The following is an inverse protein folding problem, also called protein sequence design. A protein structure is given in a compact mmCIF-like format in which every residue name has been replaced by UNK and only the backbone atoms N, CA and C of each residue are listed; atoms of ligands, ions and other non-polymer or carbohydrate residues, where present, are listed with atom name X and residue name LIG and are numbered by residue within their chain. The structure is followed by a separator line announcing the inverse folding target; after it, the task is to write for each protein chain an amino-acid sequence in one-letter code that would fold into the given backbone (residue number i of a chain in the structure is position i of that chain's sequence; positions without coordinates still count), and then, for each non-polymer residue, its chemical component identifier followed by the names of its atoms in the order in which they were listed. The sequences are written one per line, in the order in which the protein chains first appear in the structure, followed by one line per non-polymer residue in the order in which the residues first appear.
data_IF_760403328061
#
_entry.id   IF_760403328061
#
_cell.length_a   1.000
_cell.length_b   1.000
_cell.length_c   1.000
_cell.angle_alpha   90.00
_cell.angle_beta   90.00
_cell.angle_gamma   90.00
#
_symmetry.space_group_name_H-M   'P 1'
#
loop_
_entity.id
_entity.type
_entity.pdbx_description
1 polymer ?
#
# COMPACT_ATOMS: atom_id res chain seq x y z
N UNK A 1 -35.58 -18.58 -7.37
CA UNK A 1 -34.66 -19.51 -6.77
C UNK A 1 -33.55 -19.33 -8.54
N UNK A 2 -32.42 -18.63 -8.59
CA UNK A 2 -31.76 -18.49 -9.78
C UNK A 2 -30.64 -17.86 -9.17
N UNK A 3 -29.88 -18.64 -8.97
CA UNK A 3 -28.44 -18.06 -8.55
C UNK A 3 -27.53 -17.73 -10.05
N UNK A 4 -27.34 -16.74 -10.39
CA UNK A 4 -26.50 -16.03 -11.68
C UNK A 4 -24.92 -16.22 -11.03
N UNK A 5 -24.80 -17.76 -11.47
CA UNK A 5 -23.02 -17.48 -11.37
C UNK A 5 -22.70 -17.40 -12.62
N UNK A 6 -21.79 -16.04 -12.50
CA UNK A 6 -20.94 -15.68 -13.45
C UNK A 6 -19.79 -16.01 -13.78
N UNK A 7 -20.22 -17.19 -15.23
CA UNK A 7 -18.93 -17.92 -15.40
C UNK A 7 -18.24 -17.07 -16.13
N UNK A 8 -16.85 -16.88 -15.87
CA UNK A 8 -16.04 -16.04 -16.35
C UNK A 8 -15.16 -17.11 -17.79
N UNK A 9 -15.27 -16.57 -18.80
CA UNK A 9 -14.79 -17.17 -19.89
C UNK A 9 -13.49 -17.45 -19.87
N UNK A 10 -13.12 -18.59 -20.78
CA UNK A 10 -12.08 -19.13 -21.15
C UNK A 10 -10.45 -18.47 -21.59
N UNK A 11 -10.83 -17.31 -22.35
CA UNK A 11 -10.35 -15.91 -23.11
C UNK A 11 -9.84 -15.24 -22.14
N UNK A 12 -10.74 -14.96 -20.68
CA UNK A 12 -10.92 -13.87 -20.21
C UNK A 12 -9.79 -14.63 -19.10
N UNK A 13 -9.97 -15.79 -18.81
CA UNK A 13 -8.47 -16.70 -17.93
C UNK A 13 -7.50 -16.39 -18.74
N UNK A 14 -7.39 -16.85 -19.83
CA UNK A 14 -6.06 -16.93 -20.34
C UNK A 14 -5.27 -15.25 -20.53
N UNK A 15 -5.99 -14.28 -20.76
CA UNK A 15 -5.22 -13.25 -20.62
C UNK A 15 -5.37 -12.77 -18.93
N UNK A 16 -6.00 -13.64 -17.91
CA UNK A 16 -4.97 -13.14 -16.92
C UNK A 16 -3.61 -14.11 -16.49
N UNK A 17 -3.89 -15.11 -16.99
CA UNK A 17 -2.74 -15.86 -16.76
C UNK A 17 -1.40 -15.23 -17.69
N UNK A 18 -1.39 -14.20 -18.52
CA UNK A 18 -0.20 -14.29 -19.85
C UNK A 18 0.31 -13.22 -18.37
N UNK A 19 -0.26 -12.32 -17.59
CA UNK A 19 0.42 -11.27 -16.92
C UNK A 19 1.07 -11.73 -15.64
N UNK A 20 0.56 -13.24 -15.25
CA UNK A 20 1.81 -13.91 -14.15
C UNK A 20 2.63 -14.85 -14.73
N UNK A 21 3.56 -14.50 -13.92
CA UNK A 21 4.92 -15.44 -13.91
C UNK A 21 4.81 -17.01 -13.74
N UNK A 22 5.08 -18.07 -14.38
CA UNK A 22 4.61 -18.96 -14.28
C UNK A 22 6.32 -20.25 -13.40
N UNK A 23 7.14 -19.34 -13.23
CA UNK A 23 8.65 -19.76 -12.70
C UNK A 23 8.38 -19.91 -11.02
N UNK A 24 7.65 -19.11 -10.45
CA UNK A 24 7.21 -19.28 -9.30
C UNK A 24 6.65 -20.28 -8.80
N UNK A 25 7.09 -21.12 -7.62
CA UNK A 25 6.84 -22.17 -7.27
C UNK A 25 5.06 -22.15 -6.22
N UNK A 26 4.97 -20.92 -5.69
CA UNK A 26 4.01 -20.83 -5.29
C UNK A 26 2.58 -20.38 -5.37
N UNK A 27 3.15 -19.54 -6.80
CA UNK A 27 1.98 -19.13 -7.15
C UNK A 27 1.20 -20.03 -8.02
N UNK A 28 2.40 -20.57 -9.15
CA UNK A 28 2.19 -21.82 -10.06
C UNK A 28 1.38 -23.10 -8.95
N UNK A 29 1.69 -22.90 -7.88
CA UNK A 29 0.11 -24.29 -7.16
C UNK A 29 -0.80 -23.58 -6.73
N UNK A 30 -0.93 -22.05 -6.57
CA UNK A 30 -2.03 -21.50 -6.27
C UNK A 30 -3.08 -21.35 -7.83
N UNK A 31 -2.55 -20.71 -8.70
CA UNK A 31 -2.90 -20.79 -9.97
C UNK A 31 -3.93 -21.88 -10.74
N UNK A 32 -2.53 -23.34 -10.16
CA UNK A 32 -3.20 -24.94 -10.46
C UNK A 32 -4.60 -24.85 -9.71
N UNK A 33 -4.48 -24.70 -8.51
CA UNK A 33 -5.65 -25.05 -7.90
C UNK A 33 -6.80 -24.19 -7.94
N UNK A 34 -6.85 -22.75 -8.12
CA UNK A 34 -7.68 -22.13 -8.66
C UNK A 34 -8.35 -22.04 -9.96
N UNK A 35 -8.02 -22.77 -10.99
CA UNK A 35 -8.11 -22.83 -12.35
C UNK A 35 -8.95 -24.45 -12.04
N UNK A 36 -8.80 -25.60 -11.41
CA UNK A 36 -9.16 -26.88 -11.23
C UNK A 36 -10.41 -26.99 -10.31
N UNK A 37 -10.60 -25.71 -9.50
CA UNK A 37 -11.97 -25.77 -8.44
C UNK A 37 -13.09 -24.65 -9.37
N UNK A 38 -12.41 -23.78 -10.86
CA UNK A 38 -13.37 -22.88 -11.41
C UNK A 38 -13.89 -24.25 -12.60
N UNK A 39 -12.70 -24.75 -13.44
CA UNK A 39 -13.34 -25.28 -14.65
C UNK A 39 -13.13 -26.48 -14.70
N UNK A 40 -13.01 -27.23 -13.74
CA UNK A 40 -12.24 -28.62 -13.37
C UNK A 40 -11.53 -29.21 -13.82
N UNK A 41 -11.74 -30.14 -14.60
CA UNK A 41 -10.78 -31.33 -15.33
C UNK A 41 -10.38 -30.66 -17.21
N UNK A 42 -11.85 -29.49 -17.23
CA UNK A 42 -11.54 -28.50 -18.57
C UNK A 42 -9.97 -27.14 -18.32
N UNK A 43 -9.94 -27.27 -16.91
CA UNK A 43 -8.54 -26.06 -17.10
C UNK A 43 -7.68 -27.04 -17.30
N UNK A 44 -7.01 -28.02 -17.30
CA UNK A 44 -5.56 -28.75 -17.67
C UNK A 44 -5.07 -28.26 -18.65
N UNK A 45 -5.58 -27.90 -20.02
CA UNK A 45 -5.10 -27.40 -20.96
C UNK A 45 -4.21 -25.66 -20.62
N UNK A 46 -5.38 -25.22 -20.02
CA UNK A 46 -5.13 -23.90 -19.98
C UNK A 46 -3.79 -23.58 -18.63
N UNK A 47 -4.07 -24.80 -17.62
CA UNK A 47 -2.44 -25.01 -16.69
C UNK A 47 -1.37 -25.42 -17.33
N UNK A 48 -1.49 -25.98 -18.22
CA UNK A 48 -0.33 -26.85 -19.26
C UNK A 48 -0.06 -25.46 -19.99
N UNK A 49 -0.70 -25.15 -20.99
CA UNK A 49 0.01 -23.91 -21.98
C UNK A 49 0.29 -22.72 -20.95
N UNK A 50 -0.23 -22.60 -20.07
CA UNK A 50 0.29 -21.44 -19.04
C UNK A 50 1.86 -21.66 -18.71
N UNK A 51 2.00 -23.03 -18.02
CA UNK A 51 2.57 -23.51 -17.16
C UNK A 51 4.08 -23.52 -18.61
N UNK A 52 4.48 -23.97 -19.30
CA UNK A 52 4.90 -23.59 -20.66
C UNK A 52 5.75 -22.54 -20.54
N UNK A 53 5.25 -21.80 -20.45
CA UNK A 53 5.77 -20.30 -20.73
C UNK A 53 6.74 -19.99 -19.61
N UNK A 54 7.22 -20.79 -18.62
CA UNK A 54 8.55 -20.77 -17.63
C UNK A 54 9.66 -21.68 -18.06
N UNK A 55 10.77 -21.29 -18.04
CA UNK A 55 12.13 -22.03 -18.48
C UNK A 55 12.31 -22.96 -17.98
N UNK A 56 11.50 -23.61 -17.11
CA UNK A 56 12.29 -25.15 -16.27
C UNK A 56 10.70 -25.80 -16.47
N UNK A 57 10.04 -25.19 -17.68
CA UNK A 57 8.58 -26.50 -18.05
C UNK A 57 9.04 -27.79 -17.84
N UNK A 58 8.24 -28.40 -17.17
CA UNK A 58 8.44 -29.84 -17.40
C UNK A 58 6.76 -30.46 -17.53
N UNK A 59 6.48 -31.35 -18.92
CA UNK A 59 4.92 -31.71 -19.06
C UNK A 59 4.60 -32.72 -18.35
N UNK A 60 5.65 -34.07 -17.86
CA UNK A 60 5.03 -34.91 -17.24
C UNK A 60 4.97 -34.26 -15.04
N UNK A 61 5.99 -33.27 -14.91
CA UNK A 61 5.87 -32.84 -13.41
C UNK A 61 4.55 -31.95 -13.50
N UNK A 62 3.96 -31.33 -14.55
CA UNK A 62 2.97 -30.46 -14.76
C UNK A 62 1.72 -31.51 -14.49
N UNK A 63 1.58 -32.56 -15.12
CA UNK A 63 0.55 -33.37 -15.13
C UNK A 63 0.22 -34.22 -13.92
N UNK A 64 1.61 -34.45 -13.25
CA UNK A 64 1.61 -35.24 -11.52
C UNK A 64 0.99 -34.21 -10.97
N UNK A 65 1.53 -32.92 -10.95
CA UNK A 65 0.87 -32.19 -9.82
C UNK A 65 -0.87 -31.26 -10.12
N UNK A 66 -1.09 -31.33 -11.06
CA UNK A 66 -2.38 -31.10 -12.16
C UNK A 66 -3.34 -32.50 -11.25
N UNK A 67 -2.70 -33.66 -11.51
CA UNK A 67 -3.69 -35.18 -10.48
C UNK A 67 -3.94 -34.47 -8.95
N UNK A 68 -2.80 -33.91 -8.42
CA UNK A 68 -2.85 -33.96 -6.76
C UNK A 68 -3.85 -32.76 -5.98
N UNK A 69 -4.32 -31.71 -7.54
CA UNK A 69 -5.11 -30.70 -7.27
C UNK A 69 -6.40 -31.35 -6.43
N UNK A 70 -6.72 -30.98 -5.33
CA UNK A 70 -8.15 -31.54 -4.99
C UNK A 70 -9.78 -31.01 -5.70
N UNK A 71 -9.36 -29.77 -5.96
CA UNK A 71 -10.51 -28.91 -7.05
C UNK A 71 -11.59 -28.03 -5.64
N UNK A 72 -10.89 -28.16 -4.53
CA UNK A 72 -11.63 -27.49 -3.43
C UNK A 72 -10.25 -26.54 -2.24
N UNK A 73 -11.27 -25.35 -2.67
CA UNK A 73 -10.47 -24.09 -1.49
C UNK A 73 -9.66 -23.02 -2.38
N UNK A 74 -9.46 -22.83 -3.11
CA UNK A 74 -9.17 -21.59 -3.55
C UNK A 74 -9.81 -21.35 -4.99
N UNK A 75 -11.10 -19.96 -4.39
CA UNK A 75 -12.03 -19.97 -5.79
C UNK A 75 -11.38 -18.66 -6.62
N UNK A 76 -11.45 -18.69 -7.90
CA UNK A 76 -11.09 -17.73 -8.87
C UNK A 76 -10.78 -16.52 -8.80
N UNK A 77 -11.69 -16.02 -8.16
CA UNK A 77 -11.53 -14.51 -7.18
C UNK A 77 -9.70 -14.54 -7.06
N UNK A 78 -8.99 -15.37 -6.54
CA UNK A 78 -7.62 -15.31 -6.38
C UNK A 78 -6.96 -14.99 -7.56
N UNK A 79 -7.31 -15.61 -8.46
CA UNK A 79 -6.34 -15.34 -9.80
C UNK A 79 -6.82 -13.92 -10.78
N UNK A 80 -7.87 -13.48 -10.47
CA UNK A 80 -8.35 -11.96 -10.68
C UNK A 80 -7.85 -11.25 -9.83
N UNK A 81 -7.58 -11.28 -8.92
CA UNK A 81 -6.70 -10.36 -8.34
C UNK A 81 -5.57 -10.24 -8.14
N UNK A 82 -5.01 -11.65 -8.63
CA UNK A 82 -3.36 -11.86 -9.47
C UNK A 82 -3.24 -11.17 -10.67
N UNK A 83 -3.93 -11.88 -11.00
CA UNK A 83 -3.77 -11.00 -12.78
C UNK A 83 -3.91 -9.59 -12.62
N UNK A 84 -4.95 -8.82 -12.09
CA UNK A 84 -4.98 -7.24 -12.06
C UNK A 84 -3.60 -7.11 -10.91
N UNK A 85 -3.47 -7.52 -10.22
CA UNK A 85 -1.63 -7.21 -9.41
C UNK A 85 -0.89 -7.12 -10.38
N UNK A 86 -0.72 -7.98 -11.57
CA UNK A 86 0.41 -7.76 -12.85
C UNK A 86 -0.30 -7.16 -14.23
N UNK A 87 -1.28 -5.66 -13.93
CA UNK A 87 -1.63 -4.96 -15.12
C UNK A 87 -2.78 -5.96 -15.82
N UNK A 88 -3.40 -7.15 -15.35
CA UNK A 88 -4.67 -7.17 -16.36
C UNK A 88 -5.74 -6.59 -15.91
N UNK A 89 -6.22 -5.85 -17.48
CA UNK A 89 -8.06 -5.56 -17.25
C UNK A 89 -8.85 -6.19 -18.31
N UNK A 90 -9.70 -6.37 -17.61
CA UNK A 90 -11.22 -6.63 -18.74
C UNK A 90 -11.18 -5.76 -19.40
N UNK A 91 -11.18 -6.24 -20.79
CA UNK A 91 -11.64 -5.63 -21.82
C UNK A 91 -12.90 -5.14 -22.08
N UNK A 92 -13.47 -3.80 -21.53
CA UNK A 92 -14.70 -3.58 -21.71
C UNK A 92 -15.39 -3.00 -23.14
N UNK A 93 -15.38 -3.73 -24.23
CA UNK A 93 -15.55 -3.09 -25.90
C UNK A 93 -17.00 -3.33 -25.60
N UNK A 94 -17.50 -2.44 -26.04
CA UNK A 94 -18.81 -1.87 -27.18
C UNK A 94 -18.13 -0.39 -27.72
N UNK A 95 -17.71 -0.75 -28.99
CA UNK A 95 -17.87 0.16 -30.28
C UNK A 95 -16.65 1.53 -30.39
N UNK A 96 -16.14 1.21 -30.98
CA UNK A 96 -15.85 2.45 -32.31
C UNK A 96 -15.04 3.81 -32.20
N UNK A 97 -13.71 3.46 -32.62
CA UNK A 97 -12.88 4.67 -33.24
C UNK A 97 -11.72 4.84 -32.79
N UNK A 98 -10.64 4.66 -32.79
CA UNK A 98 -9.10 5.09 -32.58
C UNK A 98 -8.96 6.48 -33.26
N UNK A 99 -8.00 7.07 -32.68
CA UNK A 99 -6.98 7.41 -32.77
C UNK A 99 -5.30 7.08 -32.85
N UNK A 100 -4.48 6.83 -33.17
CA UNK A 100 -3.36 6.43 -32.81
C UNK A 100 -2.31 6.98 -31.99
N UNK A 101 -1.88 6.71 -31.02
CA UNK A 101 -1.57 6.62 -29.86
C UNK A 101 -0.02 5.90 -29.98
N UNK A 102 0.90 7.25 -30.39
CA UNK A 102 2.44 6.71 -30.70
C UNK A 102 2.67 5.84 -29.22
N UNK A 103 3.79 4.85 -29.32
CA UNK A 103 4.68 4.36 -28.18
C UNK A 103 5.00 4.92 -26.95
N UNK A 104 3.97 4.82 -25.87
CA UNK A 104 4.49 5.45 -24.74
C UNK A 104 5.72 4.76 -24.28
N UNK A 105 6.55 5.90 -23.56
CA UNK A 105 7.95 5.65 -22.86
C UNK A 105 8.06 4.87 -22.06
N UNK A 106 9.15 4.20 -21.72
CA UNK A 106 9.81 3.04 -21.00
C UNK A 106 9.44 3.70 -19.28
N UNK A 107 9.13 2.48 -18.61
CA UNK A 107 8.61 2.97 -17.42
C UNK A 107 8.52 3.85 -16.00
N UNK A 108 8.06 4.88 -16.04
CA UNK A 108 8.06 6.16 -15.23
C UNK A 108 7.48 5.16 -13.87
N UNK A 109 7.92 5.25 -12.81
CA UNK A 109 7.60 4.58 -11.61
C UNK A 109 6.37 5.06 -11.35
N UNK A 110 5.34 4.23 -10.55
CA UNK A 110 4.19 4.57 -11.12
C UNK A 110 4.06 5.40 -9.75
N UNK A 111 3.33 6.24 -9.94
CA UNK A 111 2.89 7.71 -9.16
C UNK A 111 2.15 7.46 -8.61
N UNK A 112 2.02 7.08 -7.03
CA UNK A 112 0.79 6.75 -6.62
C UNK A 112 0.31 7.77 -5.90
N UNK A 113 0.72 8.95 -6.27
CA UNK A 113 0.09 10.28 -5.53
C UNK A 113 -1.03 10.81 -6.08
N UNK A 114 -2.14 10.41 -7.02
CA UNK A 114 -3.14 10.48 -7.07
C UNK A 114 -3.72 9.97 -6.19
N UNK A 115 -3.41 8.35 -5.93
CA UNK A 115 -3.83 7.63 -4.66
C UNK A 115 -3.74 8.66 -3.19
N UNK A 116 -2.45 8.54 -3.04
CA UNK A 116 -2.05 9.26 -1.55
C UNK A 116 -2.63 10.42 -1.39
N UNK A 117 -3.42 11.86 -2.39
CA UNK A 117 -3.79 12.83 -2.56
C UNK A 117 -5.11 12.34 -2.22
N UNK A 118 -5.71 11.63 -2.77
CA UNK A 118 -7.08 11.38 -2.39
C UNK A 118 -6.97 10.64 -0.88
N UNK A 119 -6.63 9.42 -0.64
CA UNK A 119 -6.29 9.48 0.50
C UNK A 119 -6.64 10.41 1.66
N UNK A 120 -5.85 11.44 1.77
CA UNK A 120 -5.45 12.75 2.59
C UNK A 120 -6.82 13.42 1.85
N UNK A 121 -7.17 13.68 0.96
CA UNK A 121 -8.55 14.60 0.60
C UNK A 121 -9.69 13.98 1.64
N UNK A 122 -9.95 12.64 1.57
CA UNK A 122 -11.23 12.38 1.86
C UNK A 122 -11.21 11.61 3.54
N UNK A 123 -9.92 11.71 3.72
CA UNK A 123 -9.60 11.21 5.25
C UNK A 123 -10.45 12.04 6.73
N UNK A 124 -11.29 12.00 7.44
CA UNK A 124 -11.74 12.80 8.46
C UNK A 124 -10.46 12.96 9.35
N UNK A 125 -10.54 13.79 9.69
CA UNK A 125 -9.33 14.57 10.49
C UNK A 125 -9.63 14.95 12.01
N UNK A 126 -11.13 14.76 12.25
CA UNK A 126 -11.43 15.37 13.56
C UNK A 126 -10.87 14.23 14.73
N UNK A 127 -10.46 14.31 15.92
CA UNK A 127 -9.53 13.80 16.84
C UNK A 127 -10.59 12.61 17.42
N UNK A 128 -12.09 12.62 17.78
CA UNK A 128 -12.80 11.77 17.98
C UNK A 128 -12.73 10.53 16.79
N UNK A 129 -12.83 10.59 15.28
CA UNK A 129 -12.51 9.50 14.61
C UNK A 129 -11.00 9.05 15.10
N UNK A 130 -9.60 9.65 14.97
CA UNK A 130 -8.47 9.00 15.33
C UNK A 130 -8.55 8.62 16.25
N UNK A 131 -9.24 9.03 17.96
CA UNK A 131 -9.04 8.44 19.12
C UNK A 131 -9.53 6.96 18.84
N UNK A 132 -10.89 7.09 18.34
CA UNK A 132 -11.42 5.52 18.23
C UNK A 132 -10.67 4.35 17.12
N UNK A 133 -9.62 4.62 16.25
CA UNK A 133 -8.86 3.71 15.61
C UNK A 133 -7.87 2.69 16.49
N UNK A 134 -8.39 1.68 16.13
CA UNK A 134 -7.26 0.75 16.60
C UNK A 134 -6.03 0.94 17.18
N UNK A 135 -5.38 0.91 16.59
CA UNK A 135 -3.99 1.30 16.46
C UNK A 135 -3.67 2.82 17.50
N UNK A 136 -4.60 3.76 17.89
CA UNK A 136 -4.39 5.03 18.34
C UNK A 136 -4.68 4.32 19.45
N UNK A 137 -5.71 3.65 19.57
CA UNK A 137 -6.14 3.38 21.08
C UNK A 137 -4.95 2.35 21.71
N UNK A 138 -4.29 1.27 20.84
CA UNK A 138 -3.28 0.83 21.49
C UNK A 138 -2.15 1.84 21.40
N UNK A 139 -1.90 2.84 21.10
CA UNK A 139 -1.17 3.50 21.45
C UNK A 139 -1.21 4.87 22.74
N UNK A 140 -2.32 4.71 22.65
CA UNK A 140 -2.78 5.80 24.10
C UNK A 140 -2.78 7.46 23.41
N UNK A 141 -3.36 7.40 21.79
CA UNK A 141 -3.52 8.31 21.57
C UNK A 141 -4.56 9.06 21.00
N UNK A 142 -4.92 10.60 21.81
CA UNK A 142 -6.31 10.96 21.29
C UNK A 142 -6.50 12.28 20.61
N UNK A 143 -5.32 12.34 19.77
CA UNK A 143 -5.28 13.76 19.00
C UNK A 143 -5.07 13.08 17.76
N UNK A 144 -5.21 13.79 16.73
CA UNK A 144 -5.15 13.38 15.38
C UNK A 144 -3.67 13.87 14.91
N UNK A 145 -3.08 14.86 15.33
CA UNK A 145 -1.64 15.13 15.39
C UNK A 145 -1.45 15.34 13.71
N UNK A 146 -2.09 16.05 13.10
CA UNK A 146 -2.10 16.15 11.58
C UNK A 146 -2.28 15.06 11.20
N UNK A 147 -2.04 14.04 11.31
CA UNK A 147 -2.97 12.94 10.35
C UNK A 147 -4.90 12.91 10.33
N UNK A 148 -4.70 12.14 9.61
CA UNK A 148 -6.48 11.65 9.37
C UNK A 148 -6.97 10.40 9.81
N UNK A 149 -8.05 9.83 9.61
CA UNK A 149 -8.15 8.42 9.36
C UNK A 149 -9.56 8.23 8.31
N UNK A 150 -8.91 6.95 7.23
CA UNK A 150 -9.83 6.65 6.12
C UNK A 150 -9.29 5.52 5.78
N UNK A 151 -10.28 4.80 4.57
CA UNK A 151 -10.20 3.75 4.10
C UNK A 151 -9.00 3.80 3.04
N UNK A 152 -8.25 2.85 3.58
CA UNK A 152 -7.07 2.79 2.10
C UNK A 152 -6.73 0.63 1.96
N UNK A 153 -6.50 0.94 0.80
CA UNK A 153 -5.90 -0.61 0.10
C UNK A 153 -4.42 -0.53 -0.12
N UNK A 154 -3.41 -1.76 0.04
CA UNK A 154 -2.28 -2.18 -0.08
C UNK A 154 -2.92 -3.95 0.35
N UNK A 155 -2.68 -4.48 -1.26
CA UNK A 155 -2.96 -5.85 -0.36
C UNK A 155 -1.90 -6.91 0.18
N UNK A 156 -0.99 -6.30 0.06
CA UNK A 156 0.32 -7.08 0.85
C UNK A 156 0.12 -6.47 2.28
N UNK A 157 0.77 -5.12 2.30
CA UNK A 157 1.23 -4.62 3.14
C UNK A 157 0.30 -4.21 4.65
N UNK A 158 -1.20 -3.21 3.67
CA UNK A 158 -2.15 -3.47 4.82
C UNK A 158 -3.32 -3.53 5.07
N UNK A 159 -3.80 -4.05 4.10
CA UNK A 159 -5.03 -5.36 3.43
C UNK A 159 -5.80 -4.62 2.38
N UNK A 160 -7.27 -4.81 2.36
CA UNK A 160 -7.65 -4.13 1.18
C UNK A 160 -8.88 -3.43 2.25
N UNK A 161 -9.33 -2.45 1.70
CA UNK A 161 -10.24 -1.38 2.25
C UNK A 161 -9.90 -1.33 3.98
N UNK A 162 -8.63 -1.54 3.97
CA UNK A 162 -8.88 -1.20 6.01
C UNK A 162 -8.70 0.09 6.32
N UNK A 163 -9.30 -0.06 7.19
CA UNK A 163 -9.35 1.45 7.86
C UNK A 163 -8.00 1.47 8.85
N UNK A 164 -7.85 2.52 8.27
CA UNK A 164 -6.20 3.45 8.18
C UNK A 164 -5.86 4.62 9.16
N UNK A 165 -5.25 4.80 9.57
CA UNK A 165 -4.46 6.16 9.94
C UNK A 165 -4.03 6.19 9.16
N UNK A 166 -3.95 7.88 8.20
CA UNK A 166 -3.60 8.53 7.41
C UNK A 166 -2.43 9.72 7.57
N UNK A 167 -1.37 9.08 7.88
CA UNK A 167 -0.56 10.66 7.92
C UNK A 167 0.25 11.10 6.57
N UNK A 168 -0.13 12.32 6.32
CA UNK A 168 0.75 13.46 5.31
C UNK A 168 1.66 13.44 5.69
N UNK A 169 2.57 13.54 4.39
CA UNK A 169 3.83 13.66 3.78
C UNK A 169 3.64 15.05 3.66
N UNK A 170 3.93 16.04 4.30
CA UNK A 170 4.16 17.65 3.53
C UNK A 170 4.88 17.83 3.29
N UNK A 171 5.23 19.13 1.88
CA UNK A 171 6.72 19.89 2.09
C UNK A 171 6.75 20.79 2.54
N UNK A 172 7.80 20.88 3.40
CA UNK A 172 8.28 21.79 4.37
C UNK A 172 7.98 21.54 5.77
N UNK A 173 7.04 20.34 5.92
CA UNK A 173 6.39 19.87 6.87
C UNK A 173 5.00 20.34 7.41
N UNK A 174 4.97 21.60 6.95
CA UNK A 174 3.52 22.51 7.39
C UNK A 174 2.51 22.55 6.26
N UNK A 175 3.02 22.26 5.06
CA UNK A 175 2.64 22.90 3.55
C UNK A 175 2.16 21.53 2.63
N UNK A 176 1.67 22.19 1.27
CA UNK A 176 0.60 21.04 0.73
C UNK A 176 1.24 19.06 0.66
N UNK A 177 0.16 18.91 0.92
CA UNK A 177 0.57 17.33 1.43
C UNK A 177 0.91 16.55 -0.05
N UNK A 178 1.93 15.91 -0.35
CA UNK A 178 2.65 15.07 -1.15
C UNK A 178 2.69 13.68 -1.20
N UNK A 179 2.23 13.11 -0.12
CA UNK A 179 2.31 11.77 -0.03
C UNK A 179 1.30 11.02 1.09
N UNK A 180 1.49 10.26 1.41
CA UNK A 180 0.56 9.65 2.87
C UNK A 180 1.50 8.50 3.21
N UNK A 181 1.47 7.94 4.51
CA UNK A 181 1.77 6.70 5.12
C UNK A 181 0.31 6.53 6.03
N UNK A 182 0.20 5.20 5.57
CA UNK A 182 -0.80 4.64 5.74
C UNK A 182 -0.45 3.56 6.75
N UNK A 183 -1.62 3.56 8.13
CA UNK A 183 -1.26 2.98 9.22
C UNK A 183 -2.81 2.41 9.47
N UNK A 184 -2.50 0.65 9.50
CA UNK A 184 -3.55 -0.04 9.57
C UNK A 184 -3.67 -0.16 10.79
N UNK A 185 -5.32 -0.84 11.56
CA UNK A 185 -5.49 -1.44 13.13
C UNK A 185 -4.38 -2.36 13.49
N UNK A 186 -3.52 -3.23 12.68
CA UNK A 186 -2.72 -3.97 13.62
C UNK A 186 -1.15 -3.06 13.10
N UNK A 187 -1.05 -2.04 13.12
CA UNK A 187 0.18 -1.27 13.08
C UNK A 187 1.14 -1.26 11.63
N UNK A 188 0.79 -2.43 10.61
CA UNK A 188 1.50 -2.30 9.09
C UNK A 188 0.60 -1.14 8.54
N UNK A 189 2.61 -0.60 7.97
CA UNK A 189 2.65 0.73 7.20
C UNK A 189 2.63 0.44 5.49
N UNK A 190 2.36 1.77 5.38
CA UNK A 190 2.76 1.91 3.51
C UNK A 190 3.22 3.14 3.44
N UNK A 191 3.56 3.59 2.76
CA UNK A 191 4.01 5.05 2.08
C UNK A 191 3.73 4.85 0.71
N UNK A 192 2.65 5.78 0.24
CA UNK A 192 2.14 6.55 -1.38
C UNK A 192 2.36 8.10 -1.43
N UNK A 193 2.47 8.06 -2.89
CA UNK A 193 2.98 8.97 -3.30
C UNK A 193 4.34 9.62 -3.00
N UNK A 194 5.20 10.76 -2.60
CA UNK A 194 5.89 11.44 -3.18
C UNK A 194 6.67 11.43 -1.27
N UNK A 195 7.94 10.51 -1.02
CA UNK A 195 8.66 11.57 0.32
C UNK A 195 9.96 12.12 0.39
N UNK A 196 10.13 12.46 -1.33
CA UNK A 196 11.34 13.39 -1.31
C UNK A 196 11.41 14.57 -0.41
N UNK A 197 11.86 14.47 0.46
CA UNK A 197 12.15 16.52 0.86
C UNK A 197 10.94 16.26 2.26
N UNK A 198 9.98 15.53 2.06
CA UNK A 198 8.57 15.51 2.99
C UNK A 198 8.71 15.03 4.32
N UNK A 199 7.95 15.74 5.14
CA UNK A 199 8.25 15.34 6.67
C UNK A 199 6.41 15.75 7.19
N UNK A 200 6.01 15.39 8.10
CA UNK A 200 5.15 16.07 8.96
C UNK A 200 5.50 16.52 10.05
N UNK A 201 5.22 18.11 10.48
CA UNK A 201 6.06 18.79 11.88
C UNK A 201 4.36 18.78 12.34
N UNK A 202 4.57 18.89 13.51
CA UNK A 202 3.74 18.52 14.76
C UNK A 202 4.12 19.68 15.86
N UNK A 203 2.83 21.16 16.27
CA UNK A 203 3.75 21.69 17.30
C UNK A 203 3.49 23.24 16.72
N UNK A 204 3.72 23.99 17.36
CA UNK A 204 3.74 25.51 17.32
C UNK A 204 4.89 26.24 16.62
N UNK A 205 5.15 25.99 15.07
CA UNK A 205 6.73 26.49 14.38
C UNK A 205 7.21 27.74 14.54
N UNK A 206 6.11 28.92 14.79
CA UNK A 206 5.94 30.08 15.35
C UNK A 206 7.13 30.61 16.85
N UNK A 207 7.24 29.50 17.22
CA UNK A 207 7.83 29.89 18.41
C UNK A 207 8.81 28.74 18.64
N UNK A 208 10.37 29.75 17.88
CA UNK A 208 11.52 28.74 17.77
C UNK A 208 12.46 28.17 19.50
N UNK A 209 11.72 28.80 20.56
CA UNK A 209 12.13 28.75 21.94
C UNK A 209 11.76 26.88 22.30
N UNK A 210 11.13 26.49 21.95
CA UNK A 210 10.64 25.31 21.84
C UNK A 210 11.68 24.31 21.76
N UNK A 211 11.47 23.08 22.47
CA UNK A 211 12.40 22.39 21.99
C UNK A 211 12.42 21.34 20.40
N UNK A 212 13.02 20.97 19.65
CA UNK A 212 12.48 20.62 18.30
C UNK A 212 13.13 19.07 17.81
N UNK A 213 12.13 18.16 17.83
CA UNK A 213 12.32 16.90 17.86
C UNK A 213 12.56 16.04 16.46
N UNK A 214 13.02 15.15 15.96
CA UNK A 214 13.13 14.51 14.73
C UNK A 214 12.69 12.39 15.05
N UNK A 215 11.53 12.43 15.17
CA UNK A 215 10.91 10.88 15.30
C UNK A 215 10.59 10.23 14.48
N UNK A 216 10.98 8.42 14.12
CA UNK A 216 10.62 7.63 13.30
C UNK A 216 9.34 7.77 12.59
N UNK A 217 8.59 7.66 13.57
CA UNK A 217 6.86 7.10 13.32
C UNK A 217 6.35 8.22 13.60
N UNK A 218 4.77 8.66 13.50
CA UNK A 218 4.11 9.54 13.74
C UNK A 218 3.35 9.37 15.20
N UNK A 219 3.43 8.14 15.47
CA UNK A 219 3.03 7.38 17.39
C UNK A 219 4.16 8.62 17.64
N UNK A 220 5.13 8.12 17.92
CA UNK A 220 6.34 8.78 18.64
C UNK A 220 6.37 10.09 18.74
N UNK A 221 6.57 10.87 17.16
CA UNK A 221 6.19 12.30 17.41
C UNK A 221 5.13 12.92 18.13
N UNK A 222 3.76 12.35 18.23
CA UNK A 222 3.03 13.06 18.94
C UNK A 222 2.96 13.01 20.09
N UNK A 223 3.56 11.40 20.85
CA UNK A 223 3.94 11.06 22.17
C UNK A 223 4.86 12.38 22.32
N UNK A 224 5.64 12.51 21.71
CA UNK A 224 6.88 13.54 22.01
C UNK A 224 6.39 15.05 22.46
N UNK A 225 5.81 15.46 21.26
CA UNK A 225 4.77 16.97 21.70
C UNK A 225 3.43 17.14 22.73
N UNK A 226 2.96 15.83 22.88
CA UNK A 226 1.35 15.65 23.48
C UNK A 226 2.07 15.26 25.24
N UNK A 227 2.46 14.05 25.27
CA UNK A 227 2.65 13.75 26.39
C UNK A 227 4.09 14.21 27.13
N UNK A 228 5.54 14.27 26.50
CA UNK A 228 7.01 14.15 26.91
C UNK A 228 6.80 16.33 26.96
N UNK A 229 6.53 16.76 26.13
CA UNK A 229 6.44 18.08 26.06
C UNK A 229 5.16 18.42 26.11
N UNK A 230 4.11 18.18 27.03
CA UNK A 230 3.23 18.54 27.23
C UNK A 230 2.12 19.54 25.97
N UNK A 231 2.82 19.83 24.71
CA UNK A 231 2.00 20.65 24.08
C UNK A 231 3.33 21.41 23.97
N UNK A 232 3.82 21.98 24.55
CA UNK A 232 5.12 23.07 24.59
C UNK A 232 6.71 22.28 23.62
N UNK A 233 6.43 21.56 22.92
CA UNK A 233 7.52 21.26 21.34
C UNK A 233 6.96 21.24 20.30
N UNK A 234 7.83 20.47 19.32
CA UNK A 234 7.90 20.33 18.34
C UNK A 234 8.62 19.02 17.87
N UNK A 235 7.93 18.30 16.96
CA UNK A 235 8.14 16.80 16.73
C UNK A 235 8.27 16.81 15.21
N UNK A 236 8.88 16.34 14.25
CA UNK A 236 8.89 16.02 13.03
C UNK A 236 8.81 14.54 13.07
N UNK A 237 8.07 14.11 12.30
CA UNK A 237 7.87 13.03 11.47
C UNK A 237 8.87 12.24 10.19
N UNK A 238 9.86 11.28 10.19
CA UNK A 238 10.84 11.08 8.84
C UNK A 238 9.86 9.91 8.49
N UNK A 239 9.20 9.17 8.66
CA UNK A 239 8.56 7.99 7.91
C UNK A 239 9.56 6.82 8.05
N UNK A 240 10.66 6.77 8.30
CA UNK A 240 11.18 5.85 8.26
C UNK A 240 13.16 6.07 9.38
N UNK A 241 13.57 4.69 9.93
CA UNK A 241 14.56 5.84 10.14
C UNK A 241 15.75 5.77 9.43
N UNK A 242 15.98 5.57 8.00
CA UNK A 242 17.05 5.41 7.16
C UNK A 242 16.31 6.87 6.85
N UNK A 243 15.50 7.79 7.54
CA UNK A 243 15.56 9.37 6.97
C UNK A 243 15.60 10.40 7.70
N UNK A 244 15.75 9.55 9.20
CA UNK A 244 16.08 10.26 10.36
C UNK A 244 17.10 11.88 9.95
N UNK A 245 18.44 11.99 9.83
CA UNK A 245 18.98 12.79 9.87
C UNK A 245 19.06 13.50 8.28
N UNK A 246 18.26 13.01 7.50
CA UNK A 246 17.62 14.00 5.93
C UNK A 246 16.98 14.62 6.31
N UNK A 247 15.52 14.41 7.31
CA UNK A 247 14.81 15.05 7.95
C UNK A 247 14.96 16.28 9.01
N UNK A 248 15.90 15.74 9.51
CA UNK A 248 16.55 16.79 10.73
C UNK A 248 17.04 17.89 9.83
N UNK A 249 18.07 17.68 9.07
CA UNK A 249 18.96 18.73 8.29
C UNK A 249 17.54 20.02 7.61
N UNK A 250 16.68 19.19 7.00
CA UNK A 250 15.48 19.74 6.07
C UNK A 250 14.99 20.74 7.10
N UNK A 251 14.62 20.16 8.27
CA UNK A 251 13.62 20.44 9.29
C UNK A 251 14.66 21.81 9.34
N UNK A 252 16.07 21.60 9.98
CA UNK A 252 16.69 23.40 10.27
C UNK A 252 17.19 24.08 8.93
N UNK A 253 16.90 23.22 7.96
CA UNK A 253 17.01 24.59 6.77
C UNK A 253 15.32 25.42 6.55
N UNK A 254 14.56 24.77 6.78
CA UNK A 254 13.23 25.52 6.60
C UNK A 254 12.36 26.18 7.82
N UNK A 255 13.04 26.15 8.89
CA UNK A 255 12.70 26.64 10.08
C UNK A 255 13.88 27.15 10.56
N UNK A 256 14.84 26.64 10.61
CA UNK A 256 16.18 27.61 11.17
C UNK A 256 15.82 27.90 13.19
N UNK A 257 15.47 26.61 13.36
CA UNK A 257 15.83 26.28 15.18
C UNK A 257 17.31 26.40 15.71
N UNK A 258 17.53 26.50 16.63
CA UNK A 258 18.69 26.89 17.35
C UNK A 258 19.07 25.56 17.49
N UNK A 259 18.00 24.32 17.54
CA UNK A 259 18.91 23.05 17.54
C UNK A 259 17.89 21.83 17.29
N UNK A 260 18.15 20.52 16.48
CA UNK A 260 17.46 19.59 16.48
C UNK A 260 18.09 18.67 17.17
N UNK A 261 17.53 18.04 17.92
CA UNK A 261 17.52 16.59 18.57
C UNK A 261 16.61 15.41 17.99
N UNK A 262 17.48 14.27 17.36
CA UNK A 262 16.74 12.89 16.79
C UNK A 262 17.03 12.01 17.62
N UNK A 263 15.33 11.59 17.54
CA UNK A 263 15.22 10.60 18.44
C UNK A 263 15.22 9.39 18.15
N UNK A 264 15.91 8.44 17.99
CA UNK A 264 16.28 7.32 17.85
C UNK A 264 15.59 6.33 18.78
N UNK A 265 14.92 5.23 18.30
CA UNK A 265 14.56 3.91 18.75
C UNK A 265 15.92 2.98 19.08
N UNK A 266 15.65 2.41 20.72
CA UNK A 266 16.83 1.26 20.35
C UNK A 266 16.91 -0.24 19.85
N UNK A 267 17.20 -0.46 19.02
CA UNK A 267 16.89 -2.02 18.86
C UNK A 267 17.30 -3.10 19.37
N UNK A 268 17.10 -2.64 21.11
CA UNK A 268 17.58 -4.02 21.90
C UNK A 268 16.55 -5.05 22.45
#
# INVERSE_FOLDING_TARGET
MIALQCQIDRDVIWSMLQGIPAYDRDIWIKIGMALKSELGNNGFSLFDDWSSTADNYDPKAVKAVWKSFKGNGVAIGSLIQLAKENGWQRDNKTTEIAPEIKPSPKPVKSNTQSYALRLWMLSNKDDSYIEQHPYSINKGIEWAGGAGRGIASSPIKIGINSDCIIVPIRTNGTGKAQGVQCINAQGRKQTFGDLSDGYLLLGNTLDKTLSWYVCEGWASAVSMVFHHQKGNGICAVSFGKSNLDRVAKQMASDHQPDEVIIIREDDS
#
